data_IF_562958208760
#
_entry.id   IF_562958208760
#
_cell.length_a   1.000
_cell.length_b   1.000
_cell.length_c   1.000
_cell.angle_alpha   90.00
_cell.angle_beta   90.00
_cell.angle_gamma   90.00
#
_symmetry.space_group_name_H-M   'P 1'
#
loop_
_entity.id
_entity.type
_entity.pdbx_description
1 polymer ?
#
# COMPACT_ATOMS: atom_id res chain seq x y z
N UNK A 1 -59.68 -6.61 39.71
CA UNK A 1 -58.56 -5.92 39.53
C UNK A 1 -57.54 -6.73 38.44
N UNK A 2 -58.31 -6.07 36.98
CA UNK A 2 -57.37 -7.00 36.25
C UNK A 2 -56.24 -6.35 35.68
N UNK A 3 -54.66 -7.48 35.84
CA UNK A 3 -53.39 -7.24 35.43
C UNK A 3 -53.55 -7.03 33.97
N UNK A 4 -52.90 -5.91 33.34
CA UNK A 4 -52.53 -5.77 32.07
C UNK A 4 -51.27 -6.41 31.44
N UNK A 5 -50.97 -7.30 31.09
CA UNK A 5 -49.74 -7.11 30.72
C UNK A 5 -49.11 -6.81 29.36
N UNK A 6 -48.22 -5.86 29.64
CA UNK A 6 -47.68 -4.93 28.44
C UNK A 6 -46.95 -5.86 28.04
N UNK A 7 -46.95 -6.74 26.45
CA UNK A 7 -45.88 -7.23 25.88
C UNK A 7 -45.10 -5.66 25.28
N UNK A 8 -43.94 -5.63 25.56
CA UNK A 8 -42.88 -5.20 24.73
C UNK A 8 -42.21 -5.58 23.82
N UNK A 9 -42.30 -5.15 22.47
CA UNK A 9 -42.20 -5.60 21.44
C UNK A 9 -40.90 -4.95 21.19
N UNK A 10 -40.01 -4.93 21.57
CA UNK A 10 -38.45 -4.65 21.26
C UNK A 10 -38.05 -4.89 19.78
N UNK A 11 -38.29 -4.08 18.85
CA UNK A 11 -38.19 -4.17 17.48
C UNK A 11 -36.72 -3.60 17.34
N UNK A 12 -35.52 -4.55 17.38
CA UNK A 12 -34.62 -4.95 17.52
C UNK A 12 -34.31 -4.37 15.73
N UNK A 13 -33.86 -2.82 16.11
CA UNK A 13 -32.77 -2.38 14.68
C UNK A 13 -32.06 -3.64 14.33
N UNK A 14 -32.52 -3.85 13.27
CA UNK A 14 -31.22 -4.78 12.52
C UNK A 14 -30.48 -3.18 12.26
N UNK A 15 -29.31 -3.39 13.20
CA UNK A 15 -28.33 -2.40 12.43
C UNK A 15 -27.76 -3.07 10.91
N UNK A 16 -28.22 -2.50 10.42
CA UNK A 16 -27.06 -2.16 8.61
C UNK A 16 -25.49 -2.42 9.10
N UNK A 17 -25.53 -3.84 9.19
CA UNK A 17 -24.27 -4.40 9.63
C UNK A 17 -23.42 -3.98 8.37
N UNK A 18 -23.12 -2.69 8.21
CA UNK A 18 -21.77 -3.25 7.28
C UNK A 18 -20.87 -3.83 7.72
N UNK A 19 -20.84 -5.01 7.05
CA UNK A 19 -19.88 -6.47 7.46
C UNK A 19 -18.86 -5.75 6.67
N UNK A 20 -17.88 -5.69 8.21
CA UNK A 20 -16.75 -5.47 8.24
C UNK A 20 -16.33 -7.17 7.98
N UNK A 21 -15.13 -7.49 7.48
CA UNK A 21 -14.70 -8.69 7.75
C UNK A 21 -14.12 -9.16 9.29
N UNK A 22 -14.45 -10.49 9.53
CA UNK A 22 -14.08 -11.04 10.95
C UNK A 22 -12.61 -10.81 11.19
N UNK A 23 -11.54 -10.30 9.97
CA UNK A 23 -10.34 -10.49 10.16
C UNK A 23 -10.53 -9.09 9.51
N UNK A 24 -10.44 -7.53 10.01
CA UNK A 24 -10.39 -6.71 9.51
C UNK A 24 -8.90 -6.23 9.87
N UNK A 25 -8.04 -5.32 9.38
CA UNK A 25 -6.90 -4.94 9.51
C UNK A 25 -7.24 -3.63 10.53
N UNK A 26 -6.49 -3.75 11.50
CA UNK A 26 -6.69 -2.79 12.43
C UNK A 26 -5.65 -1.65 12.68
N UNK A 27 -5.87 -0.21 12.71
CA UNK A 27 -4.99 0.53 13.15
C UNK A 27 -3.71 0.28 13.61
N UNK A 28 -2.73 0.53 12.91
CA UNK A 28 -1.52 -0.09 13.53
C UNK A 28 -0.94 -1.19 12.96
N UNK A 29 -1.59 -2.32 12.40
CA UNK A 29 -1.48 -3.11 11.55
C UNK A 29 -0.50 -2.97 10.14
N UNK A 30 0.78 -3.61 10.60
CA UNK A 30 2.03 -3.64 9.03
C UNK A 30 1.66 -4.32 8.05
N UNK A 31 0.92 -4.17 6.70
CA UNK A 31 0.18 -4.50 5.94
C UNK A 31 1.39 -4.94 4.57
N UNK A 32 2.21 -3.80 4.73
CA UNK A 32 3.61 -3.97 3.33
C UNK A 32 4.65 -3.88 4.31
N UNK A 33 5.87 -4.86 4.58
CA UNK A 33 7.24 -5.10 4.47
C UNK A 33 7.79 -5.23 2.98
N UNK A 34 8.80 -4.43 2.62
CA UNK A 34 9.71 -5.08 1.22
C UNK A 34 10.78 -3.92 1.22
N UNK A 35 11.75 -4.85 1.30
CA UNK A 35 12.77 -4.38 1.26
C UNK A 35 14.11 -4.73 0.06
N UNK A 36 14.98 -3.66 -0.65
CA UNK A 36 15.79 -4.41 -1.57
C UNK A 36 16.61 -5.35 -2.23
N UNK A 37 16.32 -6.10 -1.00
CA UNK A 37 16.97 -7.31 -0.76
C UNK A 37 15.56 -8.55 -1.25
N UNK A 38 14.83 -7.87 -1.30
CA UNK A 38 13.41 -8.66 -2.31
C UNK A 38 13.43 -8.69 -3.57
N UNK A 39 13.82 -7.59 -4.19
CA UNK A 39 13.82 -7.23 -5.49
C UNK A 39 13.65 -8.85 -6.15
N UNK A 40 12.75 -8.77 -7.29
CA UNK A 40 12.88 -9.85 -8.26
C UNK A 40 14.00 -9.85 -9.37
N UNK A 41 14.79 -8.55 -9.33
CA UNK A 41 15.98 -8.28 -10.02
C UNK A 41 17.74 -8.66 -9.34
N UNK A 42 18.09 -9.39 -9.81
CA UNK A 42 19.02 -10.06 -9.02
C UNK A 42 20.00 -8.76 -8.67
N UNK A 43 20.42 -8.30 -9.89
CA UNK A 43 21.64 -7.49 -10.38
C UNK A 43 21.36 -6.47 -9.07
N UNK A 44 20.51 -5.72 -8.41
CA UNK A 44 20.19 -4.85 -7.55
C UNK A 44 20.28 -5.14 -6.32
N UNK A 45 20.04 -5.99 -6.03
CA UNK A 45 19.70 -6.76 -4.68
C UNK A 45 21.14 -6.21 -3.61
N UNK A 46 21.85 -6.62 -4.37
CA UNK A 46 23.63 -6.21 -3.73
C UNK A 46 24.10 -5.34 -4.12
N UNK A 47 23.42 -4.23 -4.44
CA UNK A 47 23.60 -2.45 -4.83
C UNK A 47 24.67 -2.11 -3.95
N UNK A 48 25.28 -1.29 -4.42
CA UNK A 48 26.48 -0.16 -3.44
C UNK A 48 25.09 0.83 -3.00
N UNK A 49 24.58 0.98 -1.88
CA UNK A 49 23.86 2.38 -1.60
C UNK A 49 24.10 3.57 -0.87
N UNK A 50 23.97 4.86 -1.99
CA UNK A 50 24.31 6.04 -1.27
C UNK A 50 23.06 7.41 -1.16
N UNK A 51 22.98 8.26 -0.92
CA UNK A 51 22.42 9.20 -0.98
C UNK A 51 20.83 8.65 -0.38
N UNK A 52 20.69 8.51 0.66
CA UNK A 52 19.84 8.03 1.48
C UNK A 52 18.66 9.28 1.53
N UNK A 53 17.09 9.27 1.30
CA UNK A 53 16.28 9.75 1.45
C UNK A 53 15.27 8.95 2.05
N UNK A 54 14.08 9.53 3.14
CA UNK A 54 13.41 8.91 3.47
C UNK A 54 12.15 9.89 3.45
N UNK A 55 10.96 9.27 3.04
CA UNK A 55 9.47 9.87 2.95
C UNK A 55 8.59 9.07 3.78
N UNK A 56 7.97 9.71 4.68
CA UNK A 56 6.82 9.55 5.07
C UNK A 56 5.53 10.13 4.45
N UNK A 57 4.61 9.56 4.37
CA UNK A 57 3.31 9.68 3.94
C UNK A 57 1.76 9.25 3.90
N UNK A 58 0.86 10.21 4.26
CA UNK A 58 -0.40 10.02 4.33
C UNK A 58 -1.09 9.02 3.13
N UNK A 59 -1.48 8.30 2.61
CA UNK A 59 -1.92 7.67 1.75
C UNK A 59 -3.10 7.02 2.11
N UNK A 60 -4.18 7.46 0.90
CA UNK A 60 -5.80 7.04 0.85
C UNK A 60 -5.98 6.34 -0.10
N UNK A 61 -5.69 4.77 -0.28
CA UNK A 61 -5.98 3.71 -1.03
C UNK A 61 -7.86 3.56 -1.66
N UNK A 62 -7.94 3.97 -2.88
CA UNK A 62 -9.46 4.17 -3.35
C UNK A 62 -9.64 2.75 -3.70
N UNK A 63 -10.45 1.94 -2.79
CA UNK A 63 -10.87 0.53 -3.35
C UNK A 63 -12.28 0.46 -3.91
N UNK A 64 -13.08 1.00 -3.72
CA UNK A 64 -14.14 2.03 -4.27
C UNK A 64 -14.69 2.98 -4.64
N UNK A 65 -15.64 3.59 -5.45
CA UNK A 65 -15.90 5.04 -5.22
C UNK A 65 -16.06 5.23 -4.04
N UNK A 66 -17.00 4.32 -2.99
CA UNK A 66 -17.26 5.26 -1.73
C UNK A 66 -16.53 4.69 -0.73
N UNK A 67 -15.22 3.86 -0.54
CA UNK A 67 -14.66 3.72 -0.01
C UNK A 67 -12.92 3.80 0.01
N UNK A 68 -12.25 4.08 0.85
CA UNK A 68 -10.98 4.69 0.92
C UNK A 68 -10.11 3.99 2.14
N UNK A 69 -8.89 3.69 1.85
CA UNK A 69 -8.18 3.06 2.95
C UNK A 69 -7.40 3.92 3.27
N UNK A 70 -7.39 4.63 4.53
CA UNK A 70 -6.26 5.21 4.95
C UNK A 70 -4.86 4.39 5.75
N UNK A 71 -3.69 4.41 5.04
CA UNK A 71 -2.53 3.79 5.42
C UNK A 71 -1.41 5.01 5.70
N UNK A 72 -0.60 5.10 6.21
CA UNK A 72 0.94 5.87 6.68
C UNK A 72 1.60 4.51 5.63
N UNK A 73 2.67 5.22 4.93
CA UNK A 73 3.48 4.61 3.90
C UNK A 73 4.91 5.33 4.35
N UNK A 74 6.02 4.60 4.89
CA UNK A 74 7.48 4.66 4.60
C UNK A 74 8.15 4.59 3.84
N UNK A 75 8.60 5.18 2.91
CA UNK A 75 9.58 4.65 1.82
C UNK A 75 10.95 5.57 1.88
N UNK A 76 12.38 4.62 2.08
CA UNK A 76 13.20 4.85 1.81
C UNK A 76 13.42 4.85 0.35
N UNK A 77 14.37 5.77 -0.12
CA UNK A 77 15.33 5.79 -1.34
C UNK A 77 16.66 5.71 -1.35
N UNK A 78 17.32 5.20 -2.25
CA UNK A 78 18.99 5.82 -2.06
C UNK A 78 18.84 5.70 -3.78
N UNK A 79 20.64 6.36 -4.30
CA UNK A 79 21.35 5.74 -5.40
C UNK A 79 22.00 4.20 -5.44
N UNK A 80 21.37 3.49 -6.31
CA UNK A 80 21.87 2.68 -6.04
C UNK A 80 22.57 2.29 -7.42
N UNK A 81 24.01 1.93 -7.16
CA UNK A 81 24.72 1.38 -8.26
C UNK A 81 25.30 -0.28 -8.22
N UNK A 82 25.56 -0.49 -9.61
CA UNK A 82 25.71 -2.45 -9.91
C UNK A 82 25.75 -2.61 -10.85
N UNK A 83 26.04 -3.74 -11.21
CA UNK A 83 26.77 -4.02 -12.72
C UNK A 83 25.42 -4.76 -13.30
N UNK A 84 25.08 -5.16 -14.24
CA UNK A 84 23.94 -5.23 -14.81
C UNK A 84 24.46 -5.09 -16.77
N UNK A 85 24.71 -6.60 -17.38
CA UNK A 85 25.48 -6.83 -18.47
C UNK A 85 26.69 -6.17 -18.52
N UNK A 86 27.22 -6.42 -17.94
CA UNK A 86 28.80 -5.89 -17.55
C UNK A 86 29.14 -4.57 -17.71
N UNK A 87 28.18 -3.37 -17.33
CA UNK A 87 28.14 -2.49 -17.27
C UNK A 87 27.57 -2.00 -15.98
N UNK A 88 27.79 -0.85 -15.17
CA UNK A 88 28.05 -0.02 -14.41
C UNK A 88 26.68 0.76 -14.38
N UNK A 89 25.88 0.38 -13.63
CA UNK A 89 24.72 1.55 -13.87
C UNK A 89 24.44 2.07 -12.46
N UNK A 90 23.49 3.15 -12.75
CA UNK A 90 23.46 3.79 -11.12
C UNK A 90 21.82 4.28 -11.60
N UNK A 91 21.01 3.96 -10.76
CA UNK A 91 19.55 4.32 -10.46
C UNK A 91 19.04 4.79 -8.99
N UNK A 92 18.12 6.52 -9.17
CA UNK A 92 17.58 6.04 -7.87
C UNK A 92 16.28 5.19 -7.44
N UNK A 93 16.62 4.48 -6.26
CA UNK A 93 15.36 2.98 -6.12
C UNK A 93 14.97 3.25 -4.75
N UNK A 94 13.95 2.53 -4.69
CA UNK A 94 13.07 2.37 -3.05
C UNK A 94 14.31 1.12 -2.90
N UNK A 95 14.57 1.52 -1.76
CA UNK A 95 15.31 0.46 -0.70
C UNK A 95 14.58 -0.31 0.42
N UNK A 96 13.55 0.85 1.08
CA UNK A 96 12.55 -0.28 1.63
C UNK A 96 11.35 0.48 1.74
N UNK A 97 10.48 -0.22 1.92
CA UNK A 97 9.12 0.25 1.89
C UNK A 97 7.77 -0.34 2.61
N UNK A 98 7.24 0.32 3.75
CA UNK A 98 6.24 0.02 4.62
C UNK A 98 5.46 0.20 4.61
N UNK A 99 3.88 0.00 4.65
CA UNK A 99 2.79 0.66 4.66
C UNK A 99 2.34 -0.30 6.32
N UNK A 100 1.34 1.32 6.86
CA UNK A 100 0.90 0.40 7.75
C UNK A 100 -0.44 1.30 8.07
N UNK A 101 -1.46 0.56 8.59
CA UNK A 101 -3.07 0.53 8.81
C UNK A 101 -3.29 1.73 9.11
N UNK A 102 -4.15 2.38 9.00
CA UNK A 102 -4.56 4.27 9.91
C UNK A 102 -6.31 3.57 9.83
N UNK A 103 -6.83 3.26 8.47
CA UNK A 103 -8.57 2.93 8.70
C UNK A 103 -8.24 1.99 7.55
N UNK A 104 -8.56 0.77 7.92
CA UNK A 104 -8.88 0.00 6.82
C UNK A 104 -10.33 -0.30 6.48
N UNK A 105 -11.79 0.67 7.10
CA UNK A 105 -13.32 0.52 6.98
C UNK A 105 -13.55 -0.86 7.07
N UNK A 106 -13.06 -1.30 7.75
CA UNK A 106 -13.63 -2.98 8.08
C UNK A 106 -13.03 -4.07 6.56
N UNK A 107 -12.43 -3.68 6.21
CA UNK A 107 -11.79 -4.47 4.81
C UNK A 107 -10.53 -5.64 5.78
N UNK A 108 -10.67 -6.70 5.78
CA UNK A 108 -9.12 -7.65 5.48
C UNK A 108 -8.22 -7.27 4.71
N UNK A 109 -6.94 -6.92 4.88
CA UNK A 109 -5.73 -6.49 3.87
C UNK A 109 -4.70 -7.72 3.86
N UNK A 110 -4.86 -8.30 2.50
CA UNK A 110 -3.63 -9.19 2.63
C UNK A 110 -2.23 -8.96 2.45
N UNK A 111 -1.32 -9.41 2.69
CA UNK A 111 0.20 -9.47 2.34
C UNK A 111 0.31 -8.81 0.77
N UNK A 112 0.35 -7.77 0.53
CA UNK A 112 1.16 -7.43 -0.69
C UNK A 112 1.72 -8.02 -1.83
N UNK A 113 1.76 -8.39 -2.66
CA UNK A 113 2.68 -9.14 -3.82
C UNK A 113 3.21 -7.50 -4.65
N UNK A 114 4.42 -7.30 -4.45
CA UNK A 114 5.43 -6.31 -4.82
C UNK A 114 5.94 -6.95 -6.17
N UNK A 115 6.06 -6.02 -7.26
CA UNK A 115 7.36 -6.79 -8.08
C UNK A 115 8.40 -5.41 -8.34
N UNK A 116 9.57 -5.68 -9.25
CA UNK A 116 10.22 -4.32 -9.41
C UNK A 116 11.50 -4.91 -8.90
N UNK A 117 12.65 -3.91 -9.01
CA UNK A 117 12.57 -2.73 -9.55
C UNK A 117 12.23 -2.85 -11.31
N UNK A 118 11.04 -1.83 -11.60
CA UNK A 118 11.11 -1.88 -13.20
C UNK A 118 11.77 -0.75 -13.66
N UNK A 119 13.25 -0.47 -13.61
CA UNK A 119 13.98 0.25 -14.21
C UNK A 119 14.15 0.03 -15.64
N UNK A 120 14.50 0.88 -16.74
CA UNK A 120 15.16 0.62 -17.98
C UNK A 120 16.31 0.72 -18.08
N UNK A 121 17.58 0.33 -18.70
CA UNK A 121 18.66 0.66 -19.26
C UNK A 121 19.09 1.86 -19.75
N UNK A 122 18.15 2.02 -20.50
CA UNK A 122 18.79 3.14 -22.07
C UNK A 122 17.95 4.51 -22.05
N UNK A 123 17.26 4.51 -20.67
CA UNK A 123 17.02 6.00 -20.59
C UNK A 123 17.51 6.16 -19.15
N UNK A 124 17.99 8.03 -18.85
CA UNK A 124 18.37 8.56 -17.90
C UNK A 124 17.49 8.67 -16.98
N UNK A 125 17.65 8.08 -15.73
CA UNK A 125 16.63 7.99 -14.52
C UNK A 125 16.04 8.89 -13.46
N UNK A 126 15.28 9.05 -14.95
CA UNK A 126 13.79 10.50 -14.42
C UNK A 126 12.72 9.73 -14.31
N UNK A 127 12.47 9.33 -13.09
CA UNK A 127 10.96 8.72 -12.53
C UNK A 127 10.62 7.68 -13.16
N UNK A 128 11.06 7.04 -13.16
CA UNK A 128 11.24 5.23 -13.53
C UNK A 128 10.19 4.71 -12.12
N UNK A 129 9.31 4.11 -12.74
CA UNK A 129 7.68 3.31 -11.63
C UNK A 129 8.97 2.27 -11.27
N UNK A 130 9.20 2.59 -9.91
CA UNK A 130 10.15 1.59 -9.36
C UNK A 130 9.70 0.20 -8.88
N UNK A 131 8.63 0.22 -8.22
CA UNK A 131 8.10 -0.74 -7.24
C UNK A 131 6.75 -0.81 -7.09
N UNK A 132 6.28 -1.45 -8.37
CA UNK A 132 4.39 -1.78 -8.24
C UNK A 132 3.85 -2.69 -7.06
N UNK A 133 3.56 -2.66 -5.80
CA UNK A 133 2.86 -3.23 -4.88
C UNK A 133 0.95 -3.54 -5.09
N UNK A 134 0.74 -4.48 -5.25
CA UNK A 134 -0.89 -4.69 -5.40
C UNK A 134 -1.23 -5.43 -3.58
N UNK A 135 -2.23 -4.37 -3.29
CA UNK A 135 -3.32 -5.29 -1.83
C UNK A 135 -4.22 -5.50 -2.29
N UNK A 136 -4.36 -6.62 -1.43
CA UNK A 136 -5.98 -7.00 -1.91
C UNK A 136 -6.96 -6.87 -0.55
N UNK A 137 -8.20 -6.31 -1.01
CA UNK A 137 -9.18 -5.69 0.56
C UNK A 137 -9.98 -6.84 0.17
N UNK A 138 -10.65 -7.16 1.30
CA UNK A 138 -11.50 -8.32 1.37
C UNK A 138 -12.60 -8.24 2.58
N UNK A 139 -14.05 -8.30 2.45
CA UNK A 139 -15.26 -8.70 2.97
C UNK A 139 -16.10 -9.50 2.59
N UNK A 140 -16.96 -10.28 3.24
CA UNK A 140 -17.75 -10.94 2.95
C UNK A 140 -18.47 -11.15 2.02
N UNK A 141 -18.57 -10.13 1.21
CA UNK A 141 -19.09 -10.03 0.26
C UNK A 141 -18.27 -8.99 -1.48
N UNK A 142 -17.62 -8.71 -1.05
CA UNK A 142 -16.38 -7.95 -1.52
C UNK A 142 -14.96 -7.93 -1.61
N UNK A 143 -14.70 -8.30 -2.42
CA UNK A 143 -12.71 -8.04 -3.12
C UNK A 143 -12.75 -7.87 -3.93
N UNK A 144 -11.92 -6.71 -3.80
CA UNK A 144 -10.88 -5.39 -4.16
C UNK A 144 -9.89 -5.47 -4.07
N UNK A 145 -8.96 -4.32 -4.86
CA UNK A 145 -7.19 -4.53 -4.89
C UNK A 145 -7.24 -3.09 -5.06
N UNK A 146 -6.43 -2.42 -4.85
CA UNK A 146 -5.21 -1.23 -4.96
C UNK A 146 -4.38 -1.41 -5.24
N UNK A 147 -3.43 -0.57 -6.16
CA UNK A 147 -2.05 -0.65 -6.42
C UNK A 147 -0.72 0.73 -5.81
N UNK A 148 -0.28 0.28 -5.95
CA UNK A 148 0.57 1.39 -4.78
C UNK A 148 2.39 0.94 -5.74
N UNK A 149 2.41 2.06 -6.55
CA UNK A 149 4.00 2.58 -7.21
C UNK A 149 4.79 3.33 -6.27
N UNK A 150 5.99 2.68 -6.20
CA UNK A 150 7.08 3.23 -5.60
C UNK A 150 8.10 4.24 -6.95
N UNK A 151 8.53 5.24 -6.94
CA UNK A 151 9.29 6.02 -7.60
C UNK A 151 10.60 5.97 -7.17
N UNK A 152 11.49 6.34 -8.02
CA UNK A 152 13.00 6.31 -7.43
C UNK A 152 13.54 7.94 -6.57
N UNK A 153 12.62 9.03 -7.01
CA UNK A 153 11.86 10.08 -6.78
C UNK A 153 11.82 10.24 -5.27
N UNK A 154 10.92 9.18 -4.62
CA UNK A 154 10.66 9.38 -3.49
C UNK A 154 8.64 9.93 -3.85
N UNK A 155 8.56 9.24 -5.07
CA UNK A 155 7.20 9.73 -5.41
C UNK A 155 6.02 8.64 -5.36
N UNK A 156 4.81 8.59 -4.73
CA UNK A 156 4.02 7.22 -4.69
C UNK A 156 2.57 7.38 -5.39
N UNK A 157 2.54 6.72 -6.32
CA UNK A 157 0.87 6.74 -6.97
C UNK A 157 0.06 5.39 -7.04
N UNK A 158 -0.76 5.26 -7.08
CA UNK A 158 -2.48 4.69 -7.41
C UNK A 158 -2.39 4.11 -8.53
N UNK A 159 -2.07 4.61 -9.54
CA UNK A 159 -2.86 4.41 -10.82
C UNK A 159 -4.18 4.78 -11.24
N UNK A 160 -5.06 5.71 -9.93
CA UNK A 160 -6.04 6.14 -10.32
C UNK A 160 -5.87 7.63 -10.31
N UNK A 161 -6.83 8.07 -10.94
CA UNK A 161 -6.61 10.08 -11.31
C UNK A 161 -6.65 10.64 -9.73
N UNK A 162 -6.09 10.37 -8.75
CA UNK A 162 -5.99 10.73 -7.57
C UNK A 162 -4.94 12.11 -7.55
N UNK A 163 -6.27 13.46 -7.09
CA UNK A 163 -5.51 14.58 -6.93
C UNK A 163 -4.38 14.86 -5.77
N UNK A 164 -3.14 15.14 -6.37
CA UNK A 164 -2.09 15.47 -5.21
C UNK A 164 -2.28 16.70 -3.85
N UNK A 165 -2.38 15.81 -2.78
CA UNK A 165 -2.17 17.24 -1.77
C UNK A 165 -1.04 17.46 -1.54
N UNK A 166 -0.61 18.72 -2.25
CA UNK A 166 0.83 19.05 -1.67
C UNK A 166 0.67 19.38 0.23
N UNK A 167 2.13 19.30 0.20
CA UNK A 167 2.27 19.35 1.95
C UNK A 167 1.69 20.85 2.57
#
# INVERSE_FOLDING_TARGET
MRSVTILLVATGLAACSSSASPDAAKPGDVVLQWDLKESDRASIRSAELADHETFDLHYQGTVTNDAKIDVEVHLKTAKATFEEDGKTVTHAAPVKLSMKVVDAKGFALSKPSCSGPHYTLDLPPASDMILHCVVRANKPNRDVSFSLYAYGDGHIDDGGQGERKAP
#
